data_IF_282989048637
#
_entry.id   IF_282989048637
#
_cell.length_a   1.000
_cell.length_b   1.000
_cell.length_c   1.000
_cell.angle_alpha   90.00
_cell.angle_beta   90.00
_cell.angle_gamma   90.00
#
_symmetry.space_group_name_H-M   'P 1'
#
loop_
_entity.id
_entity.type
_entity.pdbx_description
1 polymer ?
#
# COMPACT_ATOMS: atom_id res chain seq x y z
N UNK A 1 -11.88 -35.52 8.81
CA UNK A 1 -11.32 -33.91 8.41
C UNK A 1 -11.74 -33.70 6.59
N UNK A 2 -13.14 -32.34 6.55
CA UNK A 2 -13.67 -31.71 4.97
C UNK A 2 -12.06 -30.70 4.98
N UNK A 3 -12.12 -30.98 3.66
CA UNK A 3 -10.99 -30.46 2.36
C UNK A 3 -12.38 -29.58 1.85
N UNK A 4 -11.62 -27.92 1.91
CA UNK A 4 -12.70 -27.32 1.17
C UNK A 4 -11.89 -26.57 -0.10
N UNK A 5 -12.01 -27.32 -1.40
CA UNK A 5 -11.39 -26.93 -2.36
C UNK A 5 -11.92 -25.62 -3.21
N UNK A 6 -11.57 -24.61 -3.09
CA UNK A 6 -11.64 -23.40 -3.61
C UNK A 6 -11.27 -23.61 -5.43
N UNK A 7 -12.61 -23.50 -5.96
CA UNK A 7 -12.08 -23.53 -7.26
C UNK A 7 -12.34 -22.06 -7.63
N UNK A 8 -10.92 -20.98 -8.27
CA UNK A 8 -10.97 -19.94 -8.88
C UNK A 8 -11.98 -19.92 -10.05
N UNK A 9 -12.82 -19.16 -10.56
CA UNK A 9 -13.54 -19.04 -11.84
C UNK A 9 -12.68 -18.00 -12.31
N UNK A 10 -12.13 -18.62 -13.62
CA UNK A 10 -10.94 -17.19 -14.34
C UNK A 10 -12.68 -16.51 -15.11
N UNK A 11 -13.25 -15.28 -14.74
CA UNK A 11 -13.95 -14.54 -16.33
C UNK A 11 -13.26 -13.96 -17.09
N UNK A 12 -13.45 -14.45 -17.94
CA UNK A 12 -12.71 -13.91 -19.79
C UNK A 12 -13.71 -12.60 -19.52
N UNK A 13 -12.89 -11.49 -19.86
CA UNK A 13 -14.39 -10.22 -20.66
C UNK A 13 -14.02 -9.96 -22.32
N UNK A 14 -15.44 -10.75 -22.20
CA UNK A 14 -15.88 -10.56 -23.78
C UNK A 14 -16.64 -9.59 -23.76
N UNK A 15 -16.26 -8.11 -24.31
CA UNK A 15 -16.63 -7.06 -24.76
C UNK A 15 -17.06 -7.05 -26.36
N UNK A 16 -18.70 -7.24 -26.11
CA UNK A 16 -19.49 -7.61 -27.25
C UNK A 16 -19.84 -5.91 -27.53
N UNK A 17 -19.59 -5.42 -28.72
CA UNK A 17 -20.01 -4.02 -28.91
C UNK A 17 -21.55 -4.04 -29.81
N UNK A 18 -22.04 -2.80 -29.11
CA UNK A 18 -23.10 -2.83 -29.43
C UNK A 18 -23.72 -2.04 -31.16
N UNK A 19 -23.53 -2.46 -31.92
CA UNK A 19 -23.91 -1.47 -33.31
C UNK A 19 -25.57 -1.59 -32.92
N UNK A 20 -25.91 -0.46 -33.19
CA UNK A 20 -27.41 -0.53 -33.87
C UNK A 20 -27.72 -0.69 -35.26
N UNK A 21 -28.21 -1.81 -35.54
CA UNK A 21 -28.76 -2.39 -37.09
C UNK A 21 -30.15 -1.39 -37.62
N UNK A 22 -29.72 -0.28 -38.11
CA UNK A 22 -30.79 0.71 -38.74
C UNK A 22 -31.51 -0.72 -39.46
N UNK A 23 -32.46 -1.42 -39.46
CA UNK A 23 -33.85 -1.98 -39.95
C UNK A 23 -35.07 -1.06 -40.51
N UNK A 24 -34.45 -0.19 -41.56
CA UNK A 24 -35.86 0.51 -41.92
C UNK A 24 -36.80 -0.08 -42.45
N UNK A 25 -38.12 -0.27 -41.88
CA UNK A 25 -38.91 -1.13 -42.08
C UNK A 25 -40.24 0.00 -42.52
N UNK A 26 -40.50 0.54 -43.13
CA UNK A 26 -41.67 1.10 -43.98
C UNK A 26 -42.72 0.30 -43.88
N UNK A 27 -43.60 1.19 -42.86
CA UNK A 27 -44.77 0.83 -43.21
C UNK A 27 -45.87 1.70 -43.62
N UNK A 28 -47.34 1.52 -44.61
CA UNK A 28 -48.27 2.62 -44.74
C UNK A 28 -48.89 3.60 -43.81
N UNK A 29 -49.19 4.72 -44.23
CA UNK A 29 -49.85 5.51 -43.56
C UNK A 29 -52.07 5.31 -43.10
N UNK A 30 -51.85 5.51 -42.37
CA UNK A 30 -53.38 4.99 -41.51
C UNK A 30 -52.90 6.15 -40.17
N UNK A 31 -54.09 6.93 -40.66
CA UNK A 31 -54.46 7.86 -39.18
C UNK A 31 -55.53 8.09 -38.63
N UNK A 32 -55.71 7.73 -37.40
CA UNK A 32 -56.66 7.40 -36.29
C UNK A 32 -56.45 8.56 -35.32
N UNK A 33 -56.63 9.80 -34.74
CA UNK A 33 -56.20 10.06 -33.36
C UNK A 33 -56.95 9.49 -32.11
N UNK A 34 -55.98 9.28 -30.93
CA UNK A 34 -56.52 8.66 -29.75
C UNK A 34 -55.59 9.15 -28.89
N UNK A 35 -55.73 10.85 -28.93
CA UNK A 35 -54.73 11.48 -27.72
C UNK A 35 -55.47 11.51 -26.27
N UNK A 36 -55.82 10.25 -25.35
CA UNK A 36 -56.19 10.09 -24.49
C UNK A 36 -54.98 9.40 -23.10
N UNK A 37 -54.21 10.36 -22.90
CA UNK A 37 -54.37 11.08 -21.48
C UNK A 37 -54.45 10.16 -20.21
N UNK A 38 -52.97 9.90 -19.60
CA UNK A 38 -53.33 10.36 -17.93
C UNK A 38 -54.03 9.44 -17.02
N UNK A 39 -53.60 7.94 -16.78
CA UNK A 39 -53.92 7.11 -15.74
C UNK A 39 -52.97 7.03 -14.61
N UNK A 40 -52.45 8.24 -13.84
CA UNK A 40 -51.14 8.48 -13.32
C UNK A 40 -52.13 7.85 -11.77
N UNK A 41 -51.84 6.56 -11.61
CA UNK A 41 -52.64 5.72 -10.41
C UNK A 41 -51.54 4.37 -10.28
N UNK A 42 -50.90 4.94 -8.79
CA UNK A 42 -50.27 4.10 -7.87
C UNK A 42 -49.19 2.64 -8.21
N UNK A 43 -49.12 2.19 -9.17
CA UNK A 43 -48.70 1.65 -10.19
C UNK A 43 -47.01 2.32 -10.18
N UNK A 44 -46.22 1.73 -9.88
CA UNK A 44 -44.44 1.92 -10.31
C UNK A 44 -44.39 1.37 -11.42
N UNK A 45 -43.56 1.96 -12.71
CA UNK A 45 -43.28 1.33 -13.53
C UNK A 45 -42.44 0.37 -13.38
N UNK A 46 -41.84 -1.01 -14.00
CA UNK A 46 -41.01 -1.72 -13.96
C UNK A 46 -39.75 -1.32 -14.13
N UNK A 47 -39.22 -0.57 -14.54
CA UNK A 47 -38.50 0.98 -15.01
C UNK A 47 -37.68 1.75 -13.51
N UNK A 48 -38.99 1.99 -13.04
CA UNK A 48 -38.52 2.79 -12.20
C UNK A 48 -38.35 2.15 -10.71
N UNK A 49 -38.87 0.78 -10.51
CA UNK A 49 -38.90 -0.40 -9.46
C UNK A 49 -37.42 -0.83 -9.58
N UNK A 50 -36.98 -1.27 -11.03
CA UNK A 50 -35.70 -1.54 -11.50
C UNK A 50 -34.62 -0.34 -10.90
N UNK A 51 -34.91 0.85 -11.30
CA UNK A 51 -33.97 1.80 -10.92
C UNK A 51 -33.73 2.18 -9.22
N UNK A 52 -34.78 2.46 -9.12
CA UNK A 52 -34.84 2.16 -7.23
C UNK A 52 -33.79 0.81 -7.05
N UNK A 53 -34.24 -0.29 -7.12
CA UNK A 53 -33.02 -1.39 -6.59
C UNK A 53 -31.95 -1.54 -7.33
N UNK A 54 -31.35 -0.69 -8.03
CA UNK A 54 -30.18 -0.26 -8.86
C UNK A 54 -29.15 0.64 -7.85
N UNK A 55 -30.42 1.94 -7.13
CA UNK A 55 -29.71 2.67 -6.03
C UNK A 55 -29.42 1.88 -4.86
N UNK A 56 -30.32 1.30 -4.49
CA UNK A 56 -30.03 0.23 -3.05
C UNK A 56 -29.65 -0.71 -3.21
N UNK A 57 -29.30 -1.12 -4.46
CA UNK A 57 -27.53 -2.20 -4.37
C UNK A 57 -26.33 -1.40 -4.81
N UNK A 58 -26.52 -0.11 -5.14
CA UNK A 58 -25.06 0.65 -5.36
C UNK A 58 -25.06 1.50 -3.60
N UNK A 59 -25.76 1.70 -3.05
CA UNK A 59 -25.24 2.13 -1.50
C UNK A 59 -25.69 0.66 -0.68
N UNK A 60 -26.02 -0.43 -0.87
CA UNK A 60 -25.68 -1.62 -0.17
C UNK A 60 -23.98 -1.96 -0.66
N UNK A 61 -23.41 -2.03 -1.89
CA UNK A 61 -22.35 -2.06 -2.18
C UNK A 61 -20.96 -0.71 -1.78
N UNK A 62 -21.74 0.55 -1.53
CA UNK A 62 -21.04 1.49 -0.89
C UNK A 62 -20.79 1.05 1.01
N UNK A 63 -22.14 0.63 1.41
CA UNK A 63 -21.66 0.84 2.43
C UNK A 63 -20.79 -0.70 3.30
N UNK A 64 -20.84 -1.69 2.28
CA UNK A 64 -19.83 -3.21 2.27
C UNK A 64 -18.50 -2.56 1.84
N UNK A 65 -18.00 -1.67 0.87
CA UNK A 65 -16.97 -1.10 0.85
C UNK A 65 -16.62 -0.22 2.15
N UNK A 66 -17.03 1.04 2.52
CA UNK A 66 -16.46 1.88 3.45
C UNK A 66 -16.75 1.00 4.91
N UNK A 67 -17.25 -0.05 5.02
CA UNK A 67 -16.98 -1.20 6.12
C UNK A 67 -15.83 -2.04 5.86
N UNK A 68 -15.89 -2.40 4.61
CA UNK A 68 -14.61 -3.23 4.22
C UNK A 68 -13.11 -2.54 4.40
N UNK A 69 -13.08 -0.78 4.31
CA UNK A 69 -11.66 -0.04 4.33
C UNK A 69 -12.14 0.49 5.77
N UNK A 70 -12.65 0.23 6.55
CA UNK A 70 -13.12 0.44 8.06
C UNK A 70 -12.16 -0.64 8.90
N UNK A 71 -12.57 -1.87 8.32
CA UNK A 71 -12.38 -2.86 8.80
C UNK A 71 -10.69 -3.08 8.51
N UNK A 72 -10.76 -2.94 7.38
CA UNK A 72 -8.89 -3.32 6.78
C UNK A 72 -8.14 -2.06 7.30
N UNK A 73 -8.52 -0.82 7.72
CA UNK A 73 -7.68 0.22 8.11
C UNK A 73 -7.59 0.13 10.12
N UNK A 74 -8.57 -0.49 10.67
CA UNK A 74 -8.32 -0.92 11.86
C UNK A 74 -7.19 -2.32 11.96
N UNK A 75 -7.32 -3.03 11.16
CA UNK A 75 -6.38 -4.22 11.49
C UNK A 75 -5.44 -4.03 10.86
N UNK A 76 -4.70 -2.51 10.19
CA UNK A 76 -3.65 -2.06 9.81
C UNK A 76 -3.11 -1.67 11.43
N UNK A 77 -3.78 -0.41 11.62
CA UNK A 77 -3.33 0.19 13.09
C UNK A 77 -3.33 -0.88 14.48
N UNK A 78 -3.78 -1.70 14.73
CA UNK A 78 -3.89 -3.04 15.77
C UNK A 78 -2.30 -3.79 15.36
N UNK A 79 -2.22 -3.91 14.30
CA UNK A 79 -0.98 -5.14 13.68
C UNK A 79 0.21 -4.08 13.96
N UNK A 80 -0.02 -2.52 13.10
CA UNK A 80 1.30 -1.69 13.44
C UNK A 80 1.81 -1.61 14.90
N UNK A 81 0.46 -1.05 15.44
CA UNK A 81 0.31 -0.78 17.14
C UNK A 81 1.37 -2.06 17.41
N UNK A 82 1.16 -3.21 17.50
CA UNK A 82 1.57 -4.70 18.25
C UNK A 82 3.09 -4.61 17.56
N UNK A 83 3.86 -4.31 16.40
CA UNK A 83 5.00 -4.07 15.94
C UNK A 83 5.75 -2.95 16.87
N UNK A 84 4.88 -1.58 16.80
CA UNK A 84 5.59 -0.82 17.69
C UNK A 84 5.79 -0.97 18.84
N UNK A 85 4.96 -1.98 19.61
CA UNK A 85 5.20 -2.68 21.40
C UNK A 85 6.85 -3.71 21.20
N UNK A 86 6.86 -3.99 19.91
CA UNK A 86 7.91 -4.92 19.77
C UNK A 86 9.25 -3.84 19.92
N UNK A 87 9.25 -2.37 18.86
CA UNK A 87 10.08 -1.77 19.00
C UNK A 87 10.77 -1.24 20.10
N UNK A 88 9.41 -1.10 20.66
CA UNK A 88 9.90 -0.35 22.02
C UNK A 88 10.63 -0.94 22.79
N UNK A 89 10.31 -2.29 22.68
CA UNK A 89 11.01 -3.43 23.83
C UNK A 89 12.53 -3.60 23.16
N UNK A 90 12.75 -3.83 21.59
CA UNK A 90 13.67 -3.71 21.22
C UNK A 90 14.99 -2.17 21.70
N UNK A 91 13.90 -1.05 21.33
CA UNK A 91 14.75 0.26 21.94
C UNK A 91 13.98 0.99 22.55
N UNK A 92 14.52 0.37 23.80
CA UNK A 92 13.95 1.73 25.22
C UNK A 92 14.65 2.97 24.98
N UNK A 93 13.86 4.56 25.09
CA UNK A 93 14.43 5.40 25.28
C UNK A 93 15.74 6.17 25.95
N UNK A 94 15.79 5.06 26.85
CA UNK A 94 16.59 5.43 27.93
C UNK A 94 18.32 4.71 27.93
N UNK A 95 18.48 3.86 26.72
CA UNK A 95 19.62 3.38 26.52
C UNK A 95 20.31 3.27 24.78
N UNK A 96 21.41 3.84 25.03
CA UNK A 96 22.27 3.75 23.89
C UNK A 96 22.78 2.34 23.45
N UNK A 97 21.46 1.20 24.19
CA UNK A 97 22.42 -0.08 24.06
C UNK A 97 22.79 -0.73 22.52
N UNK A 98 23.96 -1.50 23.21
CA UNK A 98 25.01 -1.87 22.30
C UNK A 98 24.46 -2.99 21.91
N UNK A 99 25.21 -3.23 20.04
CA UNK A 99 24.77 -4.07 19.36
C UNK A 99 24.54 -5.89 20.29
N UNK A 100 25.28 -6.18 21.03
CA UNK A 100 25.60 -7.55 21.92
C UNK A 100 23.92 -7.39 23.26
N UNK A 101 23.94 -6.17 23.43
CA UNK A 101 22.48 -6.07 24.40
C UNK A 101 21.45 -6.29 23.38
N UNK A 102 21.38 -5.69 22.23
CA UNK A 102 19.88 -5.98 21.33
C UNK A 102 19.80 -7.20 20.94
N UNK A 103 20.71 -7.81 20.88
CA UNK A 103 21.23 -9.12 20.43
C UNK A 103 20.65 -10.47 21.60
N UNK A 104 21.00 -9.36 22.57
CA UNK A 104 20.39 -10.35 24.18
C UNK A 104 19.18 -10.27 24.16
N UNK A 105 18.06 -8.85 24.09
CA UNK A 105 17.06 -8.82 24.16
C UNK A 105 16.28 -9.23 22.90
N UNK A 106 16.89 -9.73 21.17
CA UNK A 106 16.37 -10.52 20.41
C UNK A 106 16.52 -12.36 20.84
N UNK A 107 17.33 -12.67 21.08
CA UNK A 107 17.71 -14.19 22.08
C UNK A 107 16.37 -14.35 23.02
N UNK A 108 16.44 -13.48 23.78
CA UNK A 108 15.25 -13.36 24.81
C UNK A 108 13.77 -13.58 24.21
N UNK A 109 13.34 -12.95 23.39
CA UNK A 109 11.79 -12.67 22.84
C UNK A 109 12.08 -13.31 21.60
N UNK A 110 12.90 -14.61 20.99
CA UNK A 110 12.91 -15.24 20.15
C UNK A 110 11.79 -15.03 18.65
N UNK A 111 12.04 -13.72 18.14
CA UNK A 111 11.06 -12.99 17.06
C UNK A 111 11.02 -14.05 15.98
N UNK A 112 10.35 -14.35 15.47
CA UNK A 112 10.48 -15.14 14.28
C UNK A 112 11.14 -14.38 12.98
N UNK A 113 11.43 -15.09 11.91
CA UNK A 113 11.70 -14.26 10.49
C UNK A 113 11.10 -13.12 10.28
N UNK A 114 9.62 -13.52 10.17
CA UNK A 114 8.40 -12.67 9.59
C UNK A 114 8.43 -11.87 10.19
N UNK A 115 7.96 -11.67 11.99
CA UNK A 115 8.25 -10.63 12.32
C UNK A 115 9.96 -9.72 12.65
N UNK A 116 10.46 -10.15 12.36
CA UNK A 116 11.35 -9.12 12.30
C UNK A 116 11.79 -8.15 10.83
N UNK A 117 11.21 -8.80 9.77
CA UNK A 117 10.71 -8.63 8.23
C UNK A 117 9.69 -7.39 8.73
N UNK A 118 8.66 -7.50 9.73
CA UNK A 118 7.59 -6.90 9.75
C UNK A 118 8.06 -5.24 10.64
N UNK A 119 9.37 -5.84 11.55
CA UNK A 119 9.88 -4.61 12.09
C UNK A 119 10.65 -4.12 11.02
N UNK A 120 11.43 -4.12 10.15
CA UNK A 120 12.25 -3.68 9.17
C UNK A 120 11.27 -2.77 8.35
N UNK A 121 9.99 -3.16 7.61
CA UNK A 121 8.95 -2.66 7.29
C UNK A 121 8.41 -1.41 8.10
N UNK A 122 7.92 -1.81 9.69
CA UNK A 122 7.36 -0.58 9.99
C UNK A 122 8.26 0.16 11.07
N UNK A 123 9.95 0.55 10.96
CA UNK A 123 10.50 1.61 11.18
C UNK A 123 11.10 2.33 9.72
N UNK A 124 11.31 1.91 8.54
CA UNK A 124 10.96 2.32 7.54
C UNK A 124 9.54 2.93 7.01
N UNK A 125 8.33 2.64 7.55
CA UNK A 125 7.11 3.82 7.31
C UNK A 125 7.27 4.44 8.34
N UNK A 126 7.70 4.77 9.51
CA UNK A 126 7.53 5.78 10.95
C UNK A 126 8.49 6.89 9.97
N UNK A 127 10.02 6.37 9.43
CA UNK A 127 11.08 7.04 9.05
C UNK A 127 10.24 7.66 7.55
N UNK A 128 9.68 7.27 6.81
CA UNK A 128 8.79 7.84 5.53
C UNK A 128 8.19 8.71 5.95
N UNK A 129 7.47 8.64 6.95
CA UNK A 129 6.28 9.73 8.24
C UNK A 129 7.15 10.30 8.49
N UNK A 130 8.40 10.28 9.02
CA UNK A 130 8.90 11.23 10.09
C UNK A 130 9.80 12.42 9.13
N UNK A 131 10.01 11.89 7.92
CA UNK A 131 10.68 12.63 6.68
C UNK A 131 9.51 13.77 6.20
N UNK A 132 8.26 13.64 6.69
CA UNK A 132 7.39 13.83 6.08
C UNK A 132 6.94 13.50 4.28
N UNK A 133 7.44 12.70 3.85
CA UNK A 133 7.34 12.06 2.57
C UNK A 133 6.07 11.33 2.33
N UNK A 134 5.34 11.14 3.13
CA UNK A 134 4.08 10.32 3.22
C UNK A 134 2.99 10.83 2.31
N UNK A 135 3.10 12.09 2.27
CA UNK A 135 1.85 13.10 1.66
C UNK A 135 2.36 14.24 1.13
N UNK A 136 2.24 14.65 -0.09
CA UNK A 136 3.13 14.96 -0.76
C UNK A 136 2.17 16.40 -2.22
N UNK A 137 1.66 17.34 -1.74
CA UNK A 137 0.44 18.01 -2.43
C UNK A 137 1.34 18.69 -3.56
N UNK A 138 0.81 18.51 -4.65
CA UNK A 138 0.99 19.68 -6.04
C UNK A 138 0.51 20.99 -6.42
N UNK A 139 0.92 22.34 -5.53
CA UNK A 139 1.14 23.38 -5.85
C UNK A 139 1.21 23.58 -7.30
N UNK A 140 0.11 23.92 -8.04
CA UNK A 140 0.39 24.97 -9.34
C UNK A 140 0.53 26.14 -8.99
N UNK A 141 1.49 26.46 -9.89
CA UNK A 141 1.44 28.32 -10.03
C UNK A 141 1.15 28.81 -11.60
N UNK A 142 0.43 30.11 -11.17
CA UNK A 142 -0.35 30.83 -12.42
C UNK A 142 0.35 31.01 -13.65
N UNK A 143 1.81 30.59 -13.23
CA UNK A 143 3.01 30.81 -14.07
C UNK A 143 3.09 29.72 -15.05
N UNK A 144 2.48 28.62 -14.36
CA UNK A 144 2.91 27.32 -15.78
C UNK A 144 3.02 26.10 -14.82
N UNK A 145 3.97 26.79 -13.84
CA UNK A 145 4.77 25.35 -13.29
C UNK A 145 4.18 24.79 -12.29
N UNK A 146 4.05 23.65 -12.34
CA UNK A 146 3.67 22.35 -10.92
C UNK A 146 5.11 22.46 -10.19
N UNK A 147 4.73 22.80 -8.63
CA UNK A 147 5.73 22.75 -7.48
C UNK A 147 5.24 21.75 -6.45
N UNK A 148 6.16 20.94 -5.58
CA UNK A 148 5.77 19.93 -4.48
C UNK A 148 5.62 20.28 -3.60
N UNK A 149 4.85 19.90 -2.61
CA UNK A 149 5.02 20.93 -1.35
C UNK A 149 4.55 19.66 -0.29
N UNK A 150 5.71 19.12 0.30
CA UNK A 150 5.45 18.04 1.67
C UNK A 150 3.92 18.68 2.34
N UNK A 151 3.44 17.99 2.75
CA UNK A 151 1.98 18.26 4.02
C UNK A 151 2.19 17.72 5.14
N UNK A 152 3.06 16.85 5.35
CA UNK A 152 3.41 16.52 6.93
C UNK A 152 4.66 17.25 6.94
N UNK A 153 5.07 18.34 7.94
CA UNK A 153 6.05 18.80 8.59
C UNK A 153 7.18 17.81 9.21
N UNK A 154 8.54 17.60 9.44
CA UNK A 154 9.46 17.24 9.39
C UNK A 154 10.07 16.58 11.00
N UNK A 155 9.25 15.83 11.48
CA UNK A 155 9.54 15.34 13.30
C UNK A 155 10.80 14.77 13.21
N UNK A 156 11.71 16.01 13.38
CA UNK A 156 13.34 15.60 13.77
C UNK A 156 13.55 15.04 15.13
N UNK A 157 12.51 14.91 15.92
CA UNK A 157 12.60 13.61 17.50
C UNK A 157 12.48 12.92 16.83
N UNK A 158 11.51 12.41 16.13
CA UNK A 158 11.51 10.80 15.77
C UNK A 158 12.76 9.86 14.73
N UNK A 159 12.95 11.40 14.03
CA UNK A 159 14.35 10.70 12.97
C UNK A 159 15.75 10.44 14.34
N UNK A 160 15.84 11.27 14.74
CA UNK A 160 16.83 11.17 15.88
C UNK A 160 16.51 9.71 16.24
N UNK A 161 15.53 9.42 17.07
CA UNK A 161 15.14 8.35 17.62
C UNK A 161 15.20 7.47 16.61
N UNK A 162 15.07 7.25 15.56
CA UNK A 162 15.01 6.18 14.62
C UNK A 162 16.12 6.07 13.59
N UNK A 163 17.13 6.99 13.69
CA UNK A 163 18.53 6.50 13.02
C UNK A 163 19.25 5.91 13.72
N UNK A 164 19.96 4.98 12.29
CA UNK A 164 21.07 3.83 13.36
C UNK A 164 20.13 2.69 13.88
N UNK A 165 18.71 3.13 13.74
CA UNK A 165 17.72 1.38 14.70
C UNK A 165 18.23 0.51 13.74
N UNK A 166 17.72 0.47 12.65
CA UNK A 166 18.08 -0.37 11.42
C UNK A 166 19.04 -0.65 11.40
N UNK A 167 19.93 -0.04 11.59
CA UNK A 167 21.76 -0.15 11.27
C UNK A 167 22.12 -1.33 12.05
N UNK A 168 21.57 -0.69 13.44
CA UNK A 168 21.89 -1.47 15.01
C UNK A 168 20.96 -2.82 14.73
N UNK A 169 20.09 -2.93 14.02
CA UNK A 169 19.28 -4.16 14.32
C UNK A 169 19.90 -5.06 13.48
N UNK A 170 19.94 -4.60 11.83
CA UNK A 170 21.12 -5.85 10.92
C UNK A 170 22.33 -6.21 11.77
N UNK A 171 23.31 -5.02 12.08
CA UNK A 171 24.23 -5.79 13.04
C UNK A 171 24.07 -6.59 14.14
N UNK A 172 22.95 -6.44 15.20
CA UNK A 172 22.54 -7.68 15.66
C UNK A 172 22.14 -8.85 15.11
N UNK A 173 21.56 -9.07 14.04
CA UNK A 173 20.63 -10.10 13.99
C UNK A 173 22.35 -11.04 12.73
N UNK A 174 23.35 -9.88 12.63
CA UNK A 174 24.44 -10.35 11.72
C UNK A 174 25.08 -11.19 12.90
N UNK A 175 25.35 -10.85 14.47
CA UNK A 175 25.93 -11.45 15.41
C UNK A 175 25.04 -13.07 15.72
N UNK A 176 23.51 -12.86 15.90
CA UNK A 176 22.32 -14.15 15.72
C UNK A 176 23.32 -14.63 14.58
N UNK A 177 23.44 -14.55 13.12
CA UNK A 177 23.72 -15.84 12.15
C UNK A 177 24.77 -15.98 12.15
N UNK A 178 26.16 -15.31 12.97
CA UNK A 178 27.60 -15.61 12.76
C UNK A 178 27.46 -17.01 14.04
N UNK A 179 26.61 -16.68 15.67
CA UNK A 179 26.02 -17.35 16.47
C UNK A 179 25.68 -19.26 16.02
N UNK A 180 24.86 -18.70 15.00
CA UNK A 180 24.04 -20.12 14.28
C UNK A 180 24.86 -20.59 13.93
N UNK A 181 25.51 -20.54 12.60
CA UNK A 181 26.61 -20.87 12.05
C UNK A 181 27.43 -21.54 12.33
N UNK A 182 28.31 -21.04 13.65
CA UNK A 182 29.08 -21.39 14.58
C UNK A 182 28.50 -22.75 15.07
N UNK A 183 27.60 -22.42 15.60
CA UNK A 183 26.80 -23.44 16.77
C UNK A 183 26.18 -24.91 15.76
N UNK A 184 26.60 -24.53 14.55
CA UNK A 184 26.21 -25.45 13.25
C UNK A 184 27.07 -26.16 12.81
N UNK A 185 28.84 -25.34 13.49
CA UNK A 185 29.62 -26.16 12.89
C UNK A 185 30.84 -27.05 14.00
N UNK A 186 30.23 -26.24 14.87
CA UNK A 186 31.34 -26.67 16.44
C UNK A 186 30.44 -27.97 17.01
N UNK A 187 28.99 -27.45 17.26
CA UNK A 187 28.16 -28.85 17.55
C UNK A 187 27.44 -29.55 16.90
N UNK A 188 28.11 -30.86 16.68
CA UNK A 188 26.98 -31.56 15.73
C UNK A 188 25.84 -32.43 16.22
N UNK A 189 25.10 -31.40 17.19
CA UNK A 189 24.14 -31.07 17.49
C UNK A 189 22.64 -31.00 15.97
N UNK A 190 21.81 -32.19 16.18
CA UNK A 190 20.36 -31.88 15.29
C UNK A 190 19.69 -30.71 15.73
N UNK A 191 20.11 -29.17 14.85
CA UNK A 191 19.60 -28.56 14.36
C UNK A 191 17.73 -28.37 14.62
N UNK A 192 17.08 -28.31 15.08
CA UNK A 192 15.73 -28.63 15.04
C UNK A 192 15.09 -27.66 13.80
N UNK A 193 13.75 -28.25 13.71
CA UNK A 193 13.33 -27.09 12.63
C UNK A 193 12.65 -26.33 13.41
N UNK A 194 12.63 -26.26 14.16
CA UNK A 194 11.90 -24.14 14.91
C UNK A 194 13.16 -23.41 15.08
N UNK A 195 14.42 -23.96 15.26
CA UNK A 195 15.60 -22.97 15.01
C UNK A 195 15.91 -22.75 13.76
N UNK A 196 15.80 -23.16 12.70
CA UNK A 196 15.62 -22.83 10.98
C UNK A 196 14.81 -21.99 10.81
N UNK A 197 13.17 -21.81 11.73
CA UNK A 197 12.20 -21.39 10.90
C UNK A 197 11.95 -20.16 11.60
N UNK A 198 12.69 -19.91 13.06
CA UNK A 198 12.96 -18.37 13.60
C UNK A 198 14.26 -17.43 13.45
N UNK A 199 15.19 -18.18 12.76
CA UNK A 199 16.66 -17.24 12.63
C UNK A 199 16.68 -17.45 10.87
N UNK A 200 16.05 -17.88 10.02
CA UNK A 200 16.00 -18.26 8.47
C UNK A 200 17.54 -18.94 8.24
N UNK A 201 17.40 -19.86 9.14
CA UNK A 201 19.04 -21.29 8.41
C UNK A 201 20.01 -20.30 8.84
N UNK A 202 20.10 -19.34 9.57
CA UNK A 202 21.29 -18.82 10.00
C UNK A 202 21.52 -17.12 8.59
N UNK A 203 20.53 -16.42 8.10
CA UNK A 203 20.74 -15.73 6.71
C UNK A 203 19.48 -14.24 7.42
N UNK A 204 19.00 -14.33 8.83
CA UNK A 204 18.14 -13.25 8.91
C UNK A 204 18.51 -12.07 9.05
N UNK A 205 19.89 -11.67 8.52
CA UNK A 205 20.72 -10.33 8.51
C UNK A 205 20.13 -10.02 7.01
N UNK A 206 20.64 -11.02 6.38
CA UNK A 206 20.75 -11.27 4.91
C UNK A 206 19.23 -10.81 3.80
N UNK A 207 18.45 -11.17 4.57
CA UNK A 207 16.69 -11.05 4.38
C UNK A 207 15.92 -9.49 5.21
N UNK A 208 16.88 -9.85 6.25
CA UNK A 208 16.73 -8.02 6.37
C UNK A 208 17.32 -6.46 6.02
N UNK A 209 18.36 -7.08 5.30
CA UNK A 209 19.04 -6.09 4.05
C UNK A 209 18.49 -5.91 2.87
N UNK A 210 18.04 -7.01 2.23
CA UNK A 210 17.21 -7.13 0.99
C UNK A 210 16.19 -6.46 1.10
N UNK A 211 15.13 -7.04 2.60
CA UNK A 211 14.02 -6.07 2.09
C UNK A 211 14.11 -4.65 2.74
N UNK A 212 14.87 -4.48 3.38
CA UNK A 212 15.49 -2.67 3.45
C UNK A 212 15.83 -1.88 2.23
N UNK A 213 16.75 -2.36 1.71
CA UNK A 213 16.95 -2.32 -0.18
C UNK A 213 15.77 -1.95 -0.88
N UNK A 214 14.81 -3.61 -1.06
CA UNK A 214 13.27 -3.37 -1.48
C UNK A 214 12.59 -2.40 -1.32
N UNK A 215 12.15 -2.30 -0.05
CA UNK A 215 11.69 -1.27 0.16
C UNK A 215 12.02 0.36 0.13
N UNK A 216 13.09 0.95 -0.07
CA UNK A 216 13.92 2.25 -0.28
C UNK A 216 13.28 2.08 -2.21
N UNK A 217 13.80 1.09 -2.79
CA UNK A 217 13.25 0.91 -4.57
C UNK A 217 11.65 1.62 -4.26
N UNK A 218 10.90 0.56 -3.82
CA UNK A 218 9.34 0.63 -3.66
C UNK A 218 8.88 2.09 -3.67
N UNK A 219 9.54 3.23 -2.30
CA UNK A 219 9.30 4.00 -2.43
C UNK A 219 9.45 5.33 -3.39
N UNK A 220 10.93 4.78 -3.86
CA UNK A 220 11.73 5.77 -5.31
C UNK A 220 10.56 5.45 -6.48
N UNK A 221 10.45 4.02 -6.62
CA UNK A 221 9.65 3.63 -7.85
C UNK A 221 7.66 4.33 -7.49
N UNK A 222 7.28 4.17 -6.42
CA UNK A 222 6.03 4.94 -6.03
C UNK A 222 6.28 6.60 -6.67
N UNK A 223 6.90 7.37 -5.91
CA UNK A 223 7.21 8.37 -6.06
C UNK A 223 7.25 9.25 -7.28
N UNK A 224 8.06 8.51 -8.30
CA UNK A 224 8.08 8.76 -9.60
C UNK A 224 7.20 8.82 -10.54
N UNK A 225 5.94 7.32 -10.30
CA UNK A 225 4.50 6.82 -10.69
C UNK A 225 4.19 8.17 -10.11
N UNK A 226 4.11 8.63 -9.21
CA UNK A 226 3.28 9.76 -8.53
C UNK A 226 3.53 10.91 -9.30
N UNK A 227 4.60 11.53 -9.14
CA UNK A 227 5.51 12.64 -10.21
C UNK A 227 4.53 12.60 -11.29
N UNK A 228 5.03 11.14 -12.80
CA UNK A 228 4.14 11.26 -13.67
C UNK A 228 3.25 11.19 -13.79
N UNK A 229 1.93 10.81 -13.07
CA UNK A 229 0.57 10.61 -12.99
C UNK A 229 0.52 12.32 -12.68
N UNK A 230 1.12 13.34 -12.14
CA UNK A 230 0.98 14.83 -12.06
C UNK A 230 1.28 15.56 -13.36
N UNK A 231 2.58 14.86 -14.20
CA UNK A 231 2.92 15.20 -14.99
C UNK A 231 1.44 14.90 -16.54
N UNK A 232 0.87 13.91 -16.41
CA UNK A 232 -0.19 13.61 -17.21
C UNK A 232 -1.33 14.51 -16.44
N UNK A 233 -1.53 14.59 -15.69
CA UNK A 233 -2.62 15.29 -15.33
C UNK A 233 -2.21 17.06 -15.14
N UNK A 234 -1.04 17.75 -15.39
CA UNK A 234 -1.00 18.79 -15.86
C UNK A 234 -1.04 18.66 -17.17
N UNK A 235 -0.93 17.83 -17.82
CA UNK A 235 -0.65 18.26 -19.68
C UNK A 235 -1.72 17.81 -20.15
N UNK A 236 -2.65 17.25 -19.40
CA UNK A 236 -4.09 17.00 -19.53
C UNK A 236 -5.24 18.37 -19.95
N UNK A 237 -4.63 19.64 -18.45
CA UNK A 237 -5.20 20.68 -18.35
C UNK A 237 -4.24 21.90 -19.06
N UNK A 238 -3.34 21.82 -19.55
CA UNK A 238 -2.52 22.74 -20.04
C UNK A 238 -2.28 22.36 -21.52
N UNK A 239 -1.78 23.53 -22.22
CA UNK A 239 -1.58 22.79 -24.08
C UNK A 239 -0.38 22.52 -24.01
N UNK A 240 -0.61 21.40 -25.15
CA UNK A 240 0.60 20.66 -25.05
C UNK A 240 2.12 20.51 -25.17
N UNK A 241 2.47 21.99 -25.07
CA UNK A 241 3.48 23.31 -25.61
C UNK A 241 3.76 23.26 -24.01
N UNK A 242 3.50 23.71 -23.22
CA UNK A 242 3.29 24.92 -21.65
C UNK A 242 4.15 23.70 -21.03
N UNK A 243 4.63 22.84 -21.08
CA UNK A 243 5.32 21.75 -20.15
C UNK A 243 5.99 21.03 -20.41
N UNK A 244 7.30 22.18 -19.61
CA UNK A 244 8.63 21.15 -19.75
C UNK A 244 8.68 19.91 -18.89
N UNK A 245 8.46 18.54 -20.08
CA UNK A 245 8.47 17.31 -19.54
C UNK A 245 10.08 16.92 -19.26
N UNK A 246 11.17 18.26 -18.93
CA UNK A 246 12.41 17.40 -18.58
C UNK A 246 13.39 17.81 -17.61
N UNK A 247 12.83 19.13 -17.30
CA UNK A 247 14.23 19.87 -16.33
C UNK A 247 13.97 19.53 -15.07
N UNK A 248 12.75 18.57 -14.69
CA UNK A 248 12.85 18.26 -13.13
C UNK A 248 13.89 16.87 -13.27
N UNK A 249 14.20 16.27 -14.41
CA UNK A 249 15.05 15.02 -14.01
C UNK A 249 16.82 15.77 -14.03
N UNK A 250 16.84 16.87 -14.05
CA UNK A 250 18.31 17.38 -13.87
C UNK A 250 18.50 17.56 -12.56
N UNK A 251 17.97 16.74 -11.63
CA UNK A 251 18.40 16.42 -10.28
C UNK A 251 18.39 17.73 -9.32
N UNK A 252 17.80 18.74 -10.08
CA UNK A 252 17.66 20.37 -9.17
C UNK A 252 16.97 20.40 -7.80
N UNK A 253 16.11 19.61 -8.00
CA UNK A 253 15.05 19.10 -6.51
C UNK A 253 15.59 18.74 -5.59
N UNK A 254 16.93 18.49 -5.81
CA UNK A 254 17.67 17.26 -4.59
C UNK A 254 18.23 18.01 -4.04
N UNK A 255 19.05 19.36 -3.89
CA UNK A 255 20.06 20.06 -3.11
C UNK A 255 19.15 20.42 -1.90
N UNK A 256 19.45 20.08 -0.74
CA UNK A 256 19.02 21.14 0.62
C UNK A 256 19.47 22.27 0.39
#
# INVERSE_FOLDING_TARGET
MKITTILIATACSYSQAFMPTIMLKTTPSGATTAFTRLHATEAETEVERLRRKARELLEEVKVAEDQLHSNLIQKKTTRDATTDSIIAYLFPSDDDGSVCELAGRLRTKRLASDTLVQIVERLHEREVAARGLEHVESSHHDQGGVTFKRVAEVNEAELNALQGCLDRLIEAAEVLDKEFINQKTECSQQITHSDIMHWGGGNISGIMKDKAKALGREHDEQFQKRLESFYEAAKRKHSKDDVDSTGWKEGKVWNP
#
